data_IF_387682600821
#
_entry.id   IF_387682600821
#
_cell.length_a   1.000
_cell.length_b   1.000
_cell.length_c   1.000
_cell.angle_alpha   90.00
_cell.angle_beta   90.00
_cell.angle_gamma   90.00
#
_symmetry.space_group_name_H-M   'P 1'
#
loop_
_entity.id
_entity.type
_entity.pdbx_description
1 polymer ?
#
# COMPACT_ATOMS: atom_id res chain seq x y z
N UNK A 1 1.65 -39.17 -5.75
CA UNK A 1 2.36 -37.60 -6.16
C UNK A 1 1.15 -36.64 -5.28
N UNK A 2 1.45 -35.75 -4.36
CA UNK A 2 0.77 -35.28 -3.36
C UNK A 2 0.73 -33.58 -4.12
N UNK A 3 0.01 -33.06 -4.39
CA UNK A 3 -0.33 -31.45 -4.39
C UNK A 3 0.34 -30.54 -3.66
N UNK A 4 1.28 -30.34 -3.95
CA UNK A 4 2.09 -28.70 -2.70
C UNK A 4 0.93 -27.87 -3.04
N UNK A 5 0.04 -27.71 -1.56
CA UNK A 5 -0.52 -26.31 -1.38
C UNK A 5 0.40 -25.44 -1.41
N UNK A 6 -0.30 -24.24 -2.29
CA UNK A 6 0.07 -22.87 -2.53
C UNK A 6 0.15 -22.44 -0.95
N UNK A 7 1.19 -21.55 -0.63
CA UNK A 7 1.04 -20.68 0.56
C UNK A 7 -0.01 -19.40 0.16
N UNK A 8 -1.18 -20.03 0.92
CA UNK A 8 -1.56 -18.16 1.46
C UNK A 8 -0.53 -17.43 1.35
N UNK A 9 -0.67 -16.15 0.97
CA UNK A 9 -0.14 -15.06 2.21
C UNK A 9 -0.66 -14.96 3.81
N UNK A 10 0.16 -15.63 4.41
CA UNK A 10 -0.42 -15.57 5.80
C UNK A 10 -0.46 -13.73 6.38
N UNK A 11 -1.25 -13.25 7.25
CA UNK A 11 -1.04 -12.50 7.47
C UNK A 11 -1.69 -11.06 6.96
N UNK A 12 -2.60 -11.58 5.73
CA UNK A 12 -3.34 -9.69 5.21
C UNK A 12 -4.19 -9.34 5.97
N UNK A 13 -4.95 -8.86 6.78
CA UNK A 13 -5.71 -8.11 7.15
C UNK A 13 -7.32 -7.96 6.71
N UNK A 14 -6.97 -7.33 5.55
CA UNK A 14 -8.09 -6.97 4.68
C UNK A 14 -8.55 -8.56 3.51
N UNK A 15 -8.37 -9.66 3.36
CA UNK A 15 -8.49 -10.62 3.05
C UNK A 15 -8.36 -10.32 1.10
N UNK A 16 -9.26 -11.30 0.64
CA UNK A 16 -8.52 -11.30 -0.48
C UNK A 16 -10.38 -11.26 -1.70
N UNK A 17 -11.47 -10.67 -1.07
CA UNK A 17 -13.21 -10.74 -1.05
C UNK A 17 -13.08 -9.73 -2.28
N UNK A 18 -13.90 -10.14 -3.29
CA UNK A 18 -14.46 -9.26 -4.30
C UNK A 18 -14.19 -7.40 -3.84
N UNK A 19 -15.22 -7.03 -2.85
CA UNK A 19 -15.32 -6.03 -1.97
C UNK A 19 -14.06 -5.13 -2.11
N UNK A 20 -13.17 -6.54 -1.34
CA UNK A 20 -11.97 -5.60 -0.98
C UNK A 20 -11.24 -5.32 -2.30
N UNK A 21 -11.14 -5.87 -3.31
CA UNK A 21 -10.20 -5.88 -4.53
C UNK A 21 -11.14 -4.18 -5.30
N UNK A 22 -11.85 -4.05 -5.15
CA UNK A 22 -12.55 -3.04 -5.37
C UNK A 22 -12.16 -1.66 -4.66
N UNK A 23 -11.97 -1.51 -2.90
CA UNK A 23 -11.56 -1.00 -2.28
C UNK A 23 -10.43 -0.52 -2.69
N UNK A 24 -9.26 -1.44 -3.05
CA UNK A 24 -7.76 -0.94 -4.15
C UNK A 24 -8.26 -0.42 -5.02
N UNK A 25 -8.53 -0.57 -5.86
CA UNK A 25 -8.91 0.68 -7.12
C UNK A 25 -9.52 1.89 -6.48
N UNK A 26 -10.40 2.19 -5.49
CA UNK A 26 -11.06 3.49 -4.98
C UNK A 26 -9.55 4.12 -4.32
N UNK A 27 -8.81 3.35 -3.86
CA UNK A 27 -7.85 3.57 -2.91
C UNK A 27 -6.79 4.56 -3.91
N UNK A 28 -6.51 3.23 -4.61
CA UNK A 28 -5.30 3.90 -5.96
C UNK A 28 -5.51 5.33 -6.78
N UNK A 29 -6.63 5.35 -6.62
CA UNK A 29 -7.40 6.67 -7.76
C UNK A 29 -7.78 7.95 -7.03
N UNK A 30 -7.75 7.16 -5.66
CA UNK A 30 -8.14 8.65 -4.82
C UNK A 30 -7.15 9.03 -4.16
N UNK A 31 -6.21 8.27 -4.25
CA UNK A 31 -4.65 8.56 -3.32
C UNK A 31 -3.80 8.87 -4.60
N UNK A 32 -3.73 8.79 -6.01
CA UNK A 32 -3.04 8.95 -7.68
C UNK A 32 -2.48 10.02 -7.38
N UNK A 33 -2.42 11.36 -6.95
CA UNK A 33 -1.74 12.51 -7.24
C UNK A 33 -0.90 12.70 -5.74
N UNK A 34 -1.15 12.39 -4.70
CA UNK A 34 -0.24 12.30 -3.65
C UNK A 34 0.64 11.10 -3.28
N UNK A 35 0.38 10.15 -3.83
CA UNK A 35 1.74 8.94 -4.26
C UNK A 35 2.41 8.88 -5.25
N UNK A 36 1.17 9.67 -6.45
CA UNK A 36 2.88 9.50 -7.91
C UNK A 36 3.19 10.78 -8.17
N UNK A 37 2.41 12.21 -7.37
CA UNK A 37 3.79 13.35 -7.70
C UNK A 37 5.05 13.25 -7.26
N UNK A 38 5.57 13.68 -8.28
CA UNK A 38 6.95 13.75 -8.13
C UNK A 38 7.85 12.84 -8.60
N UNK A 39 7.30 11.52 -8.68
CA UNK A 39 8.41 10.23 -9.08
C UNK A 39 9.39 10.24 -10.04
N UNK A 40 10.39 9.89 -9.67
CA UNK A 40 11.62 9.86 -10.49
C UNK A 40 11.66 9.44 -11.73
N UNK A 41 10.75 8.39 -12.69
CA UNK A 41 10.59 7.66 -13.42
C UNK A 41 10.53 8.34 -14.74
N UNK A 42 10.40 9.51 -15.58
CA UNK A 42 10.30 10.38 -16.71
C UNK A 42 11.25 9.98 -17.40
N UNK A 43 12.33 9.14 -16.98
CA UNK A 43 13.40 8.18 -17.93
C UNK A 43 13.47 6.75 -17.65
N UNK A 44 12.98 5.97 -17.12
CA UNK A 44 12.69 4.74 -16.88
C UNK A 44 12.01 3.70 -18.22
N UNK A 45 12.40 3.07 -18.61
CA UNK A 45 11.51 2.14 -19.57
C UNK A 45 11.31 0.90 -18.40
N UNK A 46 11.88 0.11 -17.82
CA UNK A 46 12.44 -1.26 -17.50
C UNK A 46 11.62 -0.76 -15.64
N UNK A 47 10.43 -0.58 -15.34
CA UNK A 47 10.09 -0.74 -13.96
C UNK A 47 9.79 -1.96 -13.11
N UNK A 48 10.29 -2.17 -12.48
CA UNK A 48 9.98 -3.30 -11.48
C UNK A 48 8.49 -2.66 -10.29
N UNK A 49 7.73 -3.34 -10.25
CA UNK A 49 6.74 -3.17 -9.48
C UNK A 49 6.77 -4.49 -8.18
N UNK A 50 6.97 -3.87 -6.79
CA UNK A 50 6.79 -5.60 -6.34
C UNK A 50 5.73 -4.89 -5.42
N UNK A 51 4.50 -5.85 -5.19
CA UNK A 51 3.36 -5.97 -4.51
C UNK A 51 2.16 -5.54 -5.84
N UNK A 52 2.08 -5.79 -7.10
CA UNK A 52 1.25 -4.66 -7.53
C UNK A 52 -0.32 -5.65 -7.63
N UNK A 53 -0.43 -6.12 -6.99
CA UNK A 53 -1.89 -6.32 -6.12
C UNK A 53 -2.63 -6.69 -7.45
N UNK A 54 -3.55 -6.03 -7.07
CA UNK A 54 -4.92 -5.80 -8.63
C UNK A 54 -4.47 -5.40 -9.85
N UNK A 55 -3.29 -4.58 -9.92
CA UNK A 55 -2.94 -3.42 -10.83
C UNK A 55 -3.02 -2.48 -11.08
N UNK A 56 -3.63 -1.82 -10.23
CA UNK A 56 -4.32 -0.26 -9.78
C UNK A 56 -3.14 0.68 -9.64
N UNK A 57 -2.15 0.78 -9.08
CA UNK A 57 -0.71 1.57 -8.69
C UNK A 57 -0.41 1.31 -10.60
N UNK A 58 -0.31 -0.07 -11.23
CA UNK A 58 0.54 -0.19 -12.21
C UNK A 58 -0.05 0.43 -12.93
N UNK A 59 -1.91 0.40 -13.49
CA UNK A 59 -2.29 1.48 -14.62
C UNK A 59 -1.80 2.62 -14.56
N UNK A 60 -2.15 3.40 -13.25
CA UNK A 60 -1.67 4.97 -13.11
C UNK A 60 -0.29 4.61 -13.59
N UNK A 61 0.81 4.09 -13.51
CA UNK A 61 2.26 4.51 -13.82
C UNK A 61 2.38 4.23 -14.86
N UNK A 62 1.50 3.20 -15.57
CA UNK A 62 1.85 3.36 -17.25
C UNK A 62 0.64 4.78 -17.70
N UNK A 63 -0.04 5.22 -17.27
CA UNK A 63 -0.91 6.18 -17.79
C UNK A 63 0.08 7.29 -17.62
N UNK A 64 1.16 7.07 -16.29
CA UNK A 64 1.40 8.76 -16.52
C UNK A 64 3.09 8.79 -17.07
N UNK A 65 3.41 7.33 -17.26
CA UNK A 65 5.01 7.36 -18.11
C UNK A 65 4.61 6.55 -19.22
N UNK A 66 4.45 7.46 -20.42
CA UNK A 66 4.01 6.75 -21.67
C UNK A 66 5.05 5.87 -22.18
N UNK A 67 6.42 6.00 -22.16
CA UNK A 67 7.17 4.99 -22.38
C UNK A 67 8.15 3.86 -21.38
N UNK A 68 7.36 3.63 -19.87
CA UNK A 68 6.75 2.65 -19.69
C UNK A 68 6.35 1.92 -19.62
N UNK A 69 7.56 0.34 -19.34
CA UNK A 69 6.98 -1.09 -19.50
C UNK A 69 7.33 -1.43 -17.77
N UNK A 70 6.26 -2.05 -17.34
CA UNK A 70 6.14 -2.69 -15.81
C UNK A 70 6.05 -3.73 -15.36
N UNK A 71 7.02 -4.84 -14.90
CA UNK A 71 6.69 -5.85 -14.69
C UNK A 71 6.73 -5.79 -13.22
N UNK A 72 5.29 -6.24 -12.72
CA UNK A 72 4.49 -6.09 -11.86
C UNK A 72 5.05 -8.03 -11.09
N UNK A 73 5.54 -7.93 -9.84
CA UNK A 73 5.28 -8.76 -8.76
C UNK A 73 4.10 -8.92 -7.83
N UNK A 74 3.76 -9.83 -7.23
CA UNK A 74 3.00 -10.13 -6.34
C UNK A 74 2.56 -11.43 -6.11
N UNK A 75 2.48 -11.95 -4.67
CA UNK A 75 2.31 -13.42 -3.92
C UNK A 75 1.41 -14.04 -4.29
N UNK A 76 0.06 -13.11 -4.66
CA UNK A 76 -1.29 -13.78 -4.62
C UNK A 76 -1.12 -13.85 -6.48
N UNK A 77 -1.78 -14.85 -6.65
CA UNK A 77 -2.19 -15.89 -8.26
C UNK A 77 -3.81 -15.15 -8.16
N UNK A 78 -4.49 -15.04 -7.38
CA UNK A 78 -5.83 -14.24 -7.45
C UNK A 78 -5.76 -12.91 -7.69
N UNK A 79 -4.59 -12.26 -7.19
CA UNK A 79 -5.14 -10.65 -7.39
C UNK A 79 -4.20 -10.37 -8.59
N UNK A 80 -3.14 -11.29 -9.08
CA UNK A 80 -2.46 -11.55 -10.66
C UNK A 80 -3.20 -11.83 -11.95
N UNK A 81 -4.47 -12.49 -11.51
CA UNK A 81 -5.41 -12.79 -12.51
C UNK A 81 -6.19 -11.60 -12.42
N UNK A 82 -6.79 -10.93 -11.44
CA UNK A 82 -7.57 -9.89 -11.60
C UNK A 82 -6.87 -8.55 -12.21
N UNK A 83 -5.16 -8.45 -11.79
CA UNK A 83 -4.36 -7.36 -12.50
C UNK A 83 -4.94 -7.61 -14.51
N UNK A 84 -4.23 -9.08 -14.24
CA UNK A 84 -4.20 -9.12 -16.03
C UNK A 84 -5.60 -8.53 -16.76
N UNK A 85 -6.69 -9.08 -15.93
CA UNK A 85 -7.74 -8.78 -16.45
C UNK A 85 -8.02 -7.04 -16.45
N UNK A 86 -7.48 -6.05 -15.25
CA UNK A 86 -8.05 -5.36 -15.20
C UNK A 86 -6.83 -4.20 -16.14
N UNK A 87 -5.55 -4.81 -16.48
CA UNK A 87 -4.69 -4.38 -17.44
C UNK A 87 -5.05 -4.16 -18.24
N UNK A 88 -5.79 -5.72 -19.36
CA UNK A 88 -5.62 -5.93 -20.24
C UNK A 88 -7.36 -4.93 -20.85
N UNK A 89 -7.72 -4.37 -19.92
CA UNK A 89 -9.12 -3.65 -20.25
C UNK A 89 -8.63 -1.78 -20.31
N UNK A 90 -7.52 -1.52 -20.29
CA UNK A 90 -6.83 -0.45 -19.66
C UNK A 90 -6.19 -0.28 -21.48
N UNK A 91 -6.59 0.38 -21.99
CA UNK A 91 -5.91 1.31 -23.16
C UNK A 91 -4.19 1.71 -23.13
N UNK A 92 -4.21 2.11 -21.67
CA UNK A 92 -2.93 2.63 -21.29
C UNK A 92 -1.97 1.78 -21.07
N UNK A 93 -2.38 0.42 -20.75
CA UNK A 93 -1.92 -0.88 -20.65
C UNK A 93 -0.95 -1.64 -21.33
N UNK A 94 -1.84 -1.55 -22.67
CA UNK A 94 -1.60 -2.57 -23.75
C UNK A 94 -0.03 -3.02 -24.05
N UNK A 95 -0.09 -4.18 -24.09
CA UNK A 95 1.35 -4.23 -24.62
C UNK A 95 2.90 -3.82 -23.56
N UNK A 96 2.42 -2.96 -22.63
CA UNK A 96 3.72 -2.41 -21.74
C UNK A 96 3.71 -3.04 -20.32
N UNK A 97 2.66 -3.96 -19.96
CA UNK A 97 3.01 -4.90 -18.88
C UNK A 97 3.35 -6.44 -18.70
N UNK A 98 4.31 -7.52 -17.66
CA UNK A 98 4.30 -8.48 -17.77
C UNK A 98 4.00 -8.42 -15.88
N UNK A 99 3.23 -9.52 -15.17
CA UNK A 99 3.23 -10.13 -14.65
C UNK A 99 4.07 -11.60 -13.66
N UNK A 100 4.21 -11.60 -12.77
CA UNK A 100 4.86 -12.74 -12.07
C UNK A 100 4.52 -13.00 -10.93
N UNK A 101 4.04 -14.09 -10.55
CA UNK A 101 4.07 -15.22 -9.34
C UNK A 101 5.48 -14.72 -8.77
N UNK A 102 5.52 -14.53 -7.27
CA UNK A 102 6.76 -14.19 -6.41
C UNK A 102 6.92 -14.20 -5.67
N UNK A 103 8.16 -14.63 -4.73
CA UNK A 103 8.59 -13.64 -3.42
C UNK A 103 9.28 -12.35 -3.55
N UNK A 104 8.95 -11.12 -2.96
CA UNK A 104 10.02 -10.14 -2.88
C UNK A 104 11.05 -10.60 -2.18
N UNK A 105 11.57 -11.13 -1.30
CA UNK A 105 12.57 -11.34 -0.54
C UNK A 105 13.41 -12.11 -1.03
N UNK A 106 12.77 -13.18 -2.59
CA UNK A 106 13.71 -13.99 -2.91
C UNK A 106 13.09 -13.67 -4.67
N UNK A 107 13.80 -13.10 -5.19
CA UNK A 107 13.36 -12.54 -6.46
C UNK A 107 14.10 -12.92 -7.81
N UNK A 108 13.40 -13.61 -8.69
CA UNK A 108 14.00 -14.53 -9.73
C UNK A 108 14.30 -13.63 -10.94
N UNK A 109 14.84 -12.42 -10.96
CA UNK A 109 15.53 -11.86 -12.24
C UNK A 109 16.85 -11.89 -11.94
N UNK A 110 17.75 -11.65 -12.87
CA UNK A 110 18.94 -11.12 -13.22
C UNK A 110 19.59 -9.96 -12.27
N UNK A 111 20.51 -10.01 -11.91
CA UNK A 111 21.32 -8.53 -11.40
C UNK A 111 21.24 -7.18 -12.58
N UNK A 112 20.62 -5.99 -12.21
CA UNK A 112 20.96 -4.80 -13.25
C UNK A 112 20.02 -5.04 -14.56
N UNK A 113 18.35 -5.81 -13.87
CA UNK A 113 17.96 -5.85 -15.16
C UNK A 113 16.77 -4.46 -15.59
N UNK A 114 16.91 -3.84 -14.08
CA UNK A 114 16.05 -2.67 -14.05
C UNK A 114 16.45 -1.68 -14.15
N UNK A 115 15.43 -0.17 -15.19
CA UNK A 115 15.59 0.76 -14.77
C UNK A 115 15.28 1.90 -13.48
N UNK A 116 14.66 1.48 -12.65
CA UNK A 116 13.58 1.48 -11.89
C UNK A 116 12.61 0.81 -10.89
N UNK A 117 12.08 0.78 -9.72
CA UNK A 117 11.58 0.28 -8.70
C UNK A 117 10.49 1.09 -8.21
N UNK A 118 9.46 0.42 -7.98
CA UNK A 118 8.09 1.20 -7.58
C UNK A 118 7.48 -0.20 -6.15
N UNK A 119 7.77 0.47 -5.19
CA UNK A 119 6.83 0.17 -4.10
C UNK A 119 5.79 0.25 -3.35
N UNK A 120 4.37 0.49 -3.10
CA UNK A 120 3.70 1.08 -2.68
C UNK A 120 2.61 0.04 -1.49
N UNK A 121 2.68 0.41 -0.05
CA UNK A 121 1.73 -0.68 0.73
C UNK A 121 1.92 -2.02 0.96
N UNK A 122 3.48 -2.44 0.48
CA UNK A 122 4.12 -3.52 0.71
C UNK A 122 4.74 -4.11 1.94
N UNK A 123 5.78 -3.36 2.27
CA UNK A 123 6.36 -3.57 2.90
C UNK A 123 5.90 -3.52 4.72
N UNK A 124 4.38 -3.00 4.63
CA UNK A 124 4.10 -3.70 6.35
C UNK A 124 3.61 -4.70 6.22
N UNK A 125 3.55 -5.67 4.97
CA UNK A 125 3.34 -6.98 5.57
C UNK A 125 3.97 -7.86 5.56
N UNK A 126 5.53 -7.46 5.06
CA UNK A 126 6.59 -8.17 4.84
C UNK A 126 7.29 -8.16 6.68
N UNK A 127 7.45 -9.57 7.01
CA UNK A 127 8.23 -9.71 8.06
C UNK A 127 9.73 -9.50 7.82
N UNK A 128 11.05 -9.15 6.81
CA UNK A 128 11.97 -8.28 6.41
C UNK A 128 12.04 -7.49 5.48
N UNK A 129 11.57 -6.19 5.35
CA UNK A 129 11.54 -5.34 4.85
C UNK A 129 12.83 -5.05 4.05
N UNK A 130 14.02 -5.45 5.01
CA UNK A 130 15.16 -5.41 4.77
C UNK A 130 15.81 -6.33 3.36
N UNK A 131 15.41 -7.49 3.43
CA UNK A 131 15.67 -8.08 2.77
C UNK A 131 15.12 -8.19 1.31
N UNK A 132 13.52 -7.56 1.55
CA UNK A 132 12.93 -7.34 0.14
C UNK A 132 13.08 -6.20 -0.19
N UNK A 133 13.87 -5.12 0.46
CA UNK A 133 15.09 -3.72 -0.60
C UNK A 133 16.21 -4.31 -0.78
N UNK A 134 16.64 -5.07 -0.32
CA UNK A 134 17.84 -5.84 -0.86
C UNK A 134 18.24 -6.67 -1.81
N UNK A 135 17.16 -7.04 -2.23
CA UNK A 135 16.70 -8.26 -3.71
C UNK A 135 16.18 -7.10 -4.63
N UNK A 136 15.72 -6.26 -4.28
CA UNK A 136 14.97 -4.90 -5.13
C UNK A 136 16.45 -4.47 -5.69
N UNK A 137 17.11 -4.36 -4.74
CA UNK A 137 18.80 -3.28 -5.07
C UNK A 137 19.54 -3.81 -5.94
N UNK A 138 19.48 -5.24 -5.59
CA UNK A 138 20.32 -6.62 -6.36
C UNK A 138 19.63 -6.71 -8.26
N UNK A 139 18.47 -6.04 -8.47
CA UNK A 139 17.71 -6.47 -9.84
C UNK A 139 17.74 -5.11 -10.16
N UNK A 140 17.94 -3.97 -10.00
CA UNK A 140 18.37 -2.25 -10.55
C UNK A 140 19.59 -2.47 -10.66
N UNK A 141 19.75 -1.22 -11.87
CA UNK A 141 20.92 -1.07 -12.74
C UNK A 141 21.83 0.27 -11.71
N UNK A 142 22.68 0.41 -11.79
CA UNK A 142 23.88 1.64 -11.22
C UNK A 142 22.83 2.71 -10.98
N UNK A 143 22.90 3.41 -10.12
CA UNK A 143 22.23 5.06 -10.17
C UNK A 143 20.37 4.69 -10.16
N UNK A 144 19.76 3.68 -10.42
CA UNK A 144 18.34 3.26 -10.40
C UNK A 144 17.62 3.87 -9.78
N UNK A 145 16.41 4.63 -9.86
CA UNK A 145 15.73 4.99 -9.08
C UNK A 145 14.82 3.87 -8.09
N UNK A 146 14.66 4.02 -7.13
CA UNK A 146 13.65 3.29 -6.26
C UNK A 146 12.66 4.70 -5.68
N UNK A 147 11.37 4.06 -5.47
CA UNK A 147 10.36 4.88 -4.87
C UNK A 147 9.45 4.24 -4.39
N UNK A 148 9.21 4.31 -2.55
CA UNK A 148 9.01 3.50 -1.44
C UNK A 148 8.02 4.26 -0.92
N UNK A 149 6.49 4.07 -0.94
CA UNK A 149 5.01 4.03 -0.53
C UNK A 149 4.37 3.50 0.65
N UNK A 150 4.67 4.09 1.99
CA UNK A 150 4.23 2.94 3.13
C UNK A 150 3.37 3.77 4.26
N UNK A 151 2.93 3.16 4.83
CA UNK A 151 1.91 3.79 5.82
C UNK A 151 2.34 4.12 7.13
N UNK A 152 2.14 5.39 7.73
CA UNK A 152 2.44 5.98 9.33
C UNK A 152 1.40 5.76 9.75
N UNK A 153 0.62 4.41 10.61
CA UNK A 153 -0.68 4.38 11.19
C UNK A 153 -1.19 5.10 12.27
N UNK A 154 -0.06 5.49 12.92
CA UNK A 154 0.36 6.40 14.42
C UNK A 154 -0.48 7.86 13.63
N UNK A 155 -0.47 8.04 12.92
CA UNK A 155 -0.61 9.55 12.37
C UNK A 155 -2.34 9.74 11.98
N UNK A 156 -2.85 8.53 12.18
CA UNK A 156 -4.55 8.78 12.34
C UNK A 156 -5.17 8.95 12.95
N UNK A 157 -6.17 10.34 12.89
CA UNK A 157 -6.60 11.16 13.48
C UNK A 157 -8.14 11.62 13.25
N UNK A 158 -9.08 11.91 13.72
CA UNK A 158 -10.35 12.53 13.50
C UNK A 158 -10.79 13.53 14.60
N UNK A 159 -11.73 14.22 14.17
CA UNK A 159 -12.33 14.96 15.19
C UNK A 159 -13.94 15.34 14.24
N UNK A 160 -14.85 15.01 15.54
CA UNK A 160 -14.42 14.54 16.71
C UNK A 160 -13.99 13.64 17.56
N UNK A 161 -13.12 13.95 18.79
CA UNK A 161 -12.71 12.93 19.34
C UNK A 161 -13.54 11.37 19.68
N UNK A 162 -12.88 10.43 19.02
CA UNK A 162 -13.83 9.25 18.98
C UNK A 162 -13.17 7.77 19.47
N UNK A 163 -13.39 7.91 20.89
CA UNK A 163 -12.64 7.05 21.60
C UNK A 163 -12.66 5.64 20.99
N UNK A 164 -13.55 4.81 20.68
CA UNK A 164 -13.68 3.84 20.34
C UNK A 164 -13.30 3.54 18.70
N UNK A 165 -13.20 4.45 18.05
CA UNK A 165 -12.54 4.14 16.78
C UNK A 165 -10.96 4.25 16.94
N UNK A 166 -10.35 5.31 18.10
CA UNK A 166 -9.02 5.45 18.44
C UNK A 166 -8.71 4.09 19.24
N UNK A 167 -9.27 3.47 20.13
CA UNK A 167 -9.36 1.74 20.90
C UNK A 167 -9.27 0.89 19.41
N UNK A 168 -10.37 0.69 18.73
CA UNK A 168 -10.19 0.03 17.22
C UNK A 168 -9.16 -0.26 16.81
N UNK A 169 -8.44 0.82 16.28
CA UNK A 169 -7.27 1.60 15.22
C UNK A 169 -5.80 1.13 16.16
N UNK A 170 -6.12 1.18 17.24
CA UNK A 170 -4.70 0.70 18.39
C UNK A 170 -4.72 -0.94 18.62
N UNK A 171 -5.86 -1.40 18.66
CA UNK A 171 -6.13 -3.13 18.66
C UNK A 171 -5.37 -3.76 17.17
N UNK A 172 -6.09 -2.68 15.84
CA UNK A 172 -6.10 -3.31 14.42
C UNK A 172 -4.40 -3.15 14.37
N UNK A 173 -3.54 -2.04 14.97
CA UNK A 173 -2.40 -2.09 14.46
C UNK A 173 -1.41 -3.08 15.66
N UNK A 174 -1.59 -3.25 16.90
CA UNK A 174 -0.93 -4.39 17.73
C UNK A 174 -1.52 -5.85 16.59
N UNK A 175 -2.52 -6.19 16.64
CA UNK A 175 -2.59 -6.83 15.56
C UNK A 175 -2.09 -7.69 14.23
N UNK A 176 -1.69 -6.28 13.39
CA UNK A 176 -0.91 -6.42 12.12
C UNK A 176 0.57 -6.55 12.68
N UNK A 177 1.45 -6.17 13.81
CA UNK A 177 2.42 -6.56 14.39
C UNK A 177 2.44 -8.20 15.46
N UNK A 178 1.82 -8.90 15.23
CA UNK A 178 1.39 -10.19 15.83
C UNK A 178 1.42 -10.78 14.75
N UNK A 179 0.99 -10.33 13.64
CA UNK A 179 0.95 -11.38 12.34
C UNK A 179 2.20 -11.28 11.71
N UNK A 180 3.21 -10.05 12.39
CA UNK A 180 4.58 -10.27 12.06
C UNK A 180 4.63 -9.05 10.18
N UNK A 181 3.51 -8.06 10.43
CA UNK A 181 3.79 -6.22 9.86
C UNK A 181 4.53 -5.62 10.79
N UNK A 182 3.97 -4.42 10.13
CA UNK A 182 4.46 -2.81 10.66
C UNK A 182 3.70 -1.85 10.23
N UNK A 183 2.92 -1.54 11.04
CA UNK A 183 1.87 -0.68 10.36
C UNK A 183 2.85 0.76 11.02
N UNK A 184 3.88 0.75 11.19
CA UNK A 184 4.61 2.31 11.19
C UNK A 184 5.98 2.30 10.39
N UNK A 185 5.74 1.06 9.51
CA UNK A 185 7.10 0.79 8.56
C UNK A 185 7.63 2.26 7.38
N UNK A 186 6.45 3.17 7.26
CA UNK A 186 6.82 4.51 6.44
C UNK A 186 7.74 5.64 7.47
N UNK A 187 7.67 5.29 8.73
CA UNK A 187 8.81 5.76 9.16
C UNK A 187 10.24 5.76 9.25
N UNK A 188 10.40 4.38 9.02
CA UNK A 188 11.47 3.47 9.27
C UNK A 188 12.28 3.44 8.45
N UNK A 189 11.36 4.06 6.73
CA UNK A 189 11.86 4.14 5.35
C UNK A 189 13.25 4.62 5.04
N UNK A 190 13.53 5.64 5.51
CA UNK A 190 14.89 6.15 4.98
C UNK A 190 16.25 5.15 5.75
N UNK A 191 15.65 4.88 7.24
CA UNK A 191 16.96 3.56 7.75
C UNK A 191 16.73 2.42 6.93
N UNK A 192 15.93 1.77 6.34
CA UNK A 192 15.65 0.58 5.57
C UNK A 192 16.09 0.74 4.49
N UNK A 193 16.36 1.96 3.50
CA UNK A 193 16.93 2.30 2.50
C UNK A 193 18.63 1.92 2.81
N UNK A 194 18.54 2.88 3.75
CA UNK A 194 20.19 3.31 3.85
C UNK A 194 20.93 1.88 4.56
N UNK A 195 20.18 0.97 5.33
CA UNK A 195 21.06 -0.22 5.69
C UNK A 195 20.96 -1.23 4.70
N UNK A 196 21.20 -1.33 3.52
CA UNK A 196 20.67 -2.03 2.30
C UNK A 196 21.74 -1.23 1.21
N UNK A 197 22.40 -0.73 1.23
CA UNK A 197 23.19 0.55 0.52
C UNK A 197 22.69 1.26 -0.83
N UNK A 198 20.88 1.73 -0.02
CA UNK A 198 20.47 2.85 -1.11
C UNK A 198 21.62 4.44 -0.93
N UNK A 199 21.78 5.06 -1.71
CA UNK A 199 22.28 6.28 -1.57
C UNK A 199 21.29 7.19 -1.68
N UNK A 200 21.44 8.73 -1.91
CA UNK A 200 20.92 10.12 -2.32
C UNK A 200 19.31 10.10 -1.28
N UNK A 201 19.09 9.09 -0.54
CA UNK A 201 18.17 9.16 0.09
C UNK A 201 17.39 10.46 0.26
N UNK A 202 15.86 10.56 0.11
CA UNK A 202 14.77 11.43 0.49
C UNK A 202 13.26 10.82 1.08
N UNK A 203 13.32 10.95 2.13
CA UNK A 203 11.96 10.74 3.11
C UNK A 203 10.69 11.90 2.58
N UNK A 204 10.02 12.10 2.29
CA UNK A 204 8.38 12.76 2.25
C UNK A 204 7.36 12.13 3.41
N UNK A 205 6.78 13.08 4.19
CA UNK A 205 5.72 12.93 4.84
C UNK A 205 4.43 13.44 3.54
N UNK A 206 3.80 13.09 3.40
CA UNK A 206 2.60 12.90 2.88
C UNK A 206 1.25 13.41 3.25
N UNK A 207 0.68 14.50 4.11
CA UNK A 207 -0.60 14.78 4.67
C UNK A 207 -1.76 14.88 4.08
N UNK A 208 -2.86 13.98 4.60
CA UNK A 208 -3.81 14.32 4.72
C UNK A 208 -4.43 15.19 5.25
N UNK A 209 -4.35 16.41 5.56
CA UNK A 209 -5.39 17.47 6.51
C UNK A 209 -6.33 17.70 5.79
N UNK A 210 -7.95 17.89 5.97
CA UNK A 210 -8.90 17.61 5.43
C UNK A 210 -10.03 18.06 6.77
N UNK A 211 -10.62 19.26 6.24
CA UNK A 211 -11.63 20.32 7.17
C UNK A 211 -12.27 20.79 6.51
N UNK A 212 -12.89 22.03 6.30
CA UNK A 212 -13.59 22.90 6.16
C UNK A 212 -13.54 23.25 4.85
N UNK A 213 -12.14 23.56 4.22
CA UNK A 213 -11.49 23.83 3.29
C UNK A 213 -11.28 22.52 2.12
N UNK A 214 -11.81 21.47 2.31
CA UNK A 214 -11.74 19.93 1.61
C UNK A 214 -13.04 19.32 1.42
N UNK A 215 -14.54 20.13 1.67
CA UNK A 215 -15.40 19.30 2.33
C UNK A 215 -15.88 17.96 1.55
N UNK A 216 -15.90 18.12 0.52
CA UNK A 216 -15.91 17.10 -0.26
C UNK A 216 -15.19 16.07 -0.78
N UNK A 217 -13.40 16.02 -0.53
CA UNK A 217 -12.58 15.43 -0.43
C UNK A 217 -12.16 14.51 1.03
N UNK A 218 -12.54 15.64 2.07
CA UNK A 218 -13.36 15.18 3.68
C UNK A 218 -14.31 14.37 3.70
N UNK A 219 -15.23 14.47 3.21
CA UNK A 219 -16.29 13.34 3.10
C UNK A 219 -16.01 11.83 2.29
N UNK A 220 -15.34 11.76 1.46
CA UNK A 220 -15.28 10.68 1.08
C UNK A 220 -13.94 10.40 1.41
N UNK A 221 -12.91 10.83 1.97
CA UNK A 221 -11.91 10.40 2.63
C UNK A 221 -12.70 9.52 4.34
N UNK A 222 -13.34 10.26 4.77
CA UNK A 222 -13.70 9.89 6.15
C UNK A 222 -15.09 8.19 5.74
N UNK A 223 -15.56 8.32 4.46
CA UNK A 223 -16.70 7.44 3.70
C UNK A 223 -15.34 6.23 3.50
N UNK A 224 -14.15 6.01 2.81
CA UNK A 224 -12.95 5.53 2.64
C UNK A 224 -12.89 4.60 3.83
N UNK A 225 -12.11 5.04 4.85
CA UNK A 225 -12.04 5.05 6.17
C UNK A 225 -12.73 4.37 6.97
N UNK A 226 -13.72 4.99 6.64
CA UNK A 226 -15.21 4.06 7.19
C UNK A 226 -15.09 2.09 6.88
N UNK A 227 -14.84 1.97 5.83
CA UNK A 227 -14.83 1.01 4.70
C UNK A 227 -14.16 0.35 5.26
N UNK A 228 -12.46 0.87 4.98
CA UNK A 228 -11.56 0.20 5.79
C UNK A 228 -11.37 -0.29 7.06
N UNK A 229 -12.03 0.37 7.94
CA UNK A 229 -11.92 -0.13 9.54
C UNK A 229 -13.10 -0.67 9.99
N UNK A 230 -14.13 -0.75 9.01
CA UNK A 230 -15.12 -2.15 8.89
C UNK A 230 -14.75 -3.22 8.54
N UNK A 231 -14.32 -3.06 7.62
CA UNK A 231 -13.76 -4.58 6.71
C UNK A 231 -13.19 -5.38 7.61
N UNK A 232 -12.38 -4.63 8.46
CA UNK A 232 -11.04 -5.69 9.56
C UNK A 232 -11.85 -6.02 10.82
N UNK A 233 -12.86 -5.96 11.01
CA UNK A 233 -13.86 -6.05 11.90
C UNK A 233 -14.41 -7.21 12.24
N UNK A 234 -14.43 -8.15 11.48
CA UNK A 234 -14.95 -9.51 11.75
C UNK A 234 -13.89 -10.46 12.20
N UNK A 235 -12.52 -9.71 11.56
CA UNK A 235 -10.98 -10.59 11.74
C UNK A 235 -10.57 -10.34 13.59
N UNK A 236 -10.83 -8.61 13.80
CA UNK A 236 -10.21 -8.64 14.94
C UNK A 236 -11.30 -9.21 15.77
N UNK A 237 -12.75 -9.27 15.77
CA UNK A 237 -13.39 -10.05 16.59
C UNK A 237 -13.00 -11.77 16.75
N UNK A 238 -12.77 -12.39 15.24
CA UNK A 238 -12.68 -13.18 15.37
C UNK A 238 -11.27 -13.88 16.35
N UNK A 239 -10.25 -12.87 16.03
CA UNK A 239 -9.57 -13.19 16.93
C UNK A 239 -9.24 -12.68 18.20
N UNK A 240 -10.00 -12.19 18.99
CA UNK A 240 -10.79 -11.99 20.29
C UNK A 240 -9.65 -10.48 20.58
N UNK A 241 -9.27 -9.54 19.82
CA UNK A 241 -8.30 -8.40 19.71
C UNK A 241 -9.36 -7.02 20.07
N UNK A 242 -10.50 -7.46 19.77
CA UNK A 242 -11.62 -6.47 19.85
C UNK A 242 -13.09 -6.85 20.79
N UNK A 243 -13.69 -6.05 21.66
CA UNK A 243 -15.25 -6.70 21.80
C UNK A 243 -16.11 -6.01 21.22
N UNK A 244 -16.98 -7.15 20.98
CA UNK A 244 -18.30 -6.17 20.22
C UNK A 244 -18.34 -4.88 20.05
N UNK A 245 -18.98 -4.69 21.63
CA UNK A 245 -19.22 -3.17 22.33
C UNK A 245 -18.14 -1.88 21.82
N UNK A 246 -17.04 -2.19 21.34
CA UNK A 246 -15.87 -1.44 20.97
C UNK A 246 -16.19 -1.31 19.63
N UNK A 247 -16.23 -2.35 18.57
CA UNK A 247 -17.10 -2.35 17.20
C UNK A 247 -18.39 -1.28 16.67
N UNK A 248 -19.07 -1.73 17.45
CA UNK A 248 -20.47 -0.89 17.78
C UNK A 248 -20.07 0.51 18.45
N UNK A 249 -19.38 0.80 19.06
CA UNK A 249 -19.18 2.36 19.51
C UNK A 249 -18.46 3.13 17.94
N UNK A 250 -17.79 2.21 17.58
CA UNK A 250 -17.08 2.78 16.20
C UNK A 250 -17.52 2.67 15.28
N UNK A 251 -18.63 2.19 15.05
CA UNK A 251 -19.74 2.31 14.25
C UNK A 251 -20.94 3.38 14.21
N UNK A 252 -21.25 3.80 15.48
CA UNK A 252 -21.57 4.90 16.01
C UNK A 252 -21.10 6.40 15.54
N UNK A 253 -19.85 6.13 16.32
CA UNK A 253 -18.68 7.73 15.30
C UNK A 253 -18.80 7.67 14.36
N UNK A 254 -18.21 6.73 13.42
CA UNK A 254 -17.63 6.53 12.64
C UNK A 254 -19.55 7.44 11.31
N UNK A 255 -20.73 7.13 11.92
CA UNK A 255 -21.77 7.91 11.68
C UNK A 255 -22.09 8.84 11.82
N UNK A 256 -21.33 9.49 13.08
CA UNK A 256 -21.52 10.99 13.94
C UNK A 256 -20.41 11.91 13.17
N UNK A 257 -19.20 11.56 12.62
CA UNK A 257 -18.00 11.81 12.12
C UNK A 257 -18.45 12.31 10.34
N UNK A 258 -19.38 11.39 9.97
CA UNK A 258 -19.77 11.96 8.65
C UNK A 258 -20.91 12.44 8.48
N UNK A 259 -21.43 13.03 9.54
CA UNK A 259 -22.35 13.57 9.20
C UNK A 259 -21.85 14.84 9.78
N UNK A 260 -20.75 15.47 10.52
CA UNK A 260 -20.25 16.35 10.73
C UNK A 260 -19.72 17.15 9.91
N UNK A 261 -20.09 18.46 10.20
CA UNK A 261 -19.75 19.83 8.65
C UNK A 261 -18.31 20.16 9.34
N UNK A 262 -18.15 20.01 10.30
CA UNK A 262 -16.67 20.42 11.11
C UNK A 262 -15.52 19.59 11.27
N UNK A 263 -15.83 18.23 11.17
CA UNK A 263 -15.18 16.74 10.94
C UNK A 263 -13.48 17.28 10.28
N UNK A 264 -12.57 16.82 11.24
CA UNK A 264 -11.25 16.96 10.17
C UNK A 264 -11.19 15.79 10.56
N UNK A 265 -10.53 15.28 9.15
CA UNK A 265 -9.60 14.08 8.81
C UNK A 265 -8.26 14.35 9.14
N UNK A 266 -7.36 13.67 9.39
CA UNK A 266 -5.79 14.06 9.15
C UNK A 266 -5.13 12.33 9.14
N UNK A 267 -4.72 12.10 7.93
CA UNK A 267 -3.68 10.90 8.31
C UNK A 267 -2.18 11.71 7.58
N UNK A 268 -1.32 10.55 7.69
CA UNK A 268 -0.47 10.88 6.87
C UNK A 268 0.93 9.10 7.02
N UNK A 269 1.06 9.28 5.46
CA UNK A 269 2.32 8.34 5.21
C UNK A 269 3.89 8.56 4.36
N UNK A 270 4.46 7.86 4.59
CA UNK A 270 5.91 8.25 4.02
C UNK A 270 6.46 7.95 2.74
N UNK A 271 6.82 8.93 1.53
CA UNK A 271 7.24 8.07 0.65
C UNK A 271 8.87 8.39 0.49
N UNK A 272 9.00 7.62 -0.07
CA UNK A 272 10.91 7.79 0.27
C UNK A 272 11.46 7.16 -1.27
N UNK A 273 12.79 8.07 -2.00
CA UNK A 273 13.20 8.07 -2.71
C UNK A 273 14.25 8.22 -2.63
N UNK A 274 15.51 6.96 -3.54
CA UNK A 274 17.06 6.60 -3.38
C UNK A 274 17.11 6.09 -4.80
N UNK A 275 18.67 5.93 -4.40
CA UNK A 275 19.66 5.42 -5.87
C UNK A 275 20.43 4.21 -5.62
N UNK A 276 20.02 3.35 -6.10
CA UNK A 276 21.09 1.90 -5.90
C UNK A 276 22.14 2.11 -6.51
N UNK A 277 23.35 2.38 -5.67
CA UNK A 277 24.54 2.23 -6.00
C UNK A 277 25.27 1.16 -5.58
#
# INVERSE_FOLDING_TARGET
MTAAKSPTPHGYLHGFTPEEQQRLYHQARFMEQRVHEGLPFARCRRLLEIGCGVGAQTEILLRRFPDLHVTGLDASEANLERARSYLTSNPCAQGRFELHLGNAADLEFKGESFDGAFLCWILEHVADPARVLSEVRRVLRPGAPVAVTEVQNMSFFLDPYSPNILAYWMAFNDHQFELGGDPFVGAKLGNLLQAVGFRDIRTDVVTLHLDNRAPVERAEMIEFWTDLLLSGAPGLLAAGKVEQAVVDGMRSELRAVSRDPNAVFYYSFVRATARSW
#
